data_IF_705199953783
#
_entry.id   IF_705199953783
#
_cell.length_a   1.000
_cell.length_b   1.000
_cell.length_c   1.000
_cell.angle_alpha   90.00
_cell.angle_beta   90.00
_cell.angle_gamma   90.00
#
_symmetry.space_group_name_H-M   'P 1'
#
loop_
_entity.id
_entity.type
_entity.pdbx_description
1 polymer ?
#
# COMPACT_ATOMS: atom_id res chain seq x y z
N UNK A 1 -22.55 -12.83 15.34
CA UNK A 1 -21.04 -12.59 15.98
C UNK A 1 -20.78 -11.01 14.69
N UNK A 2 -20.23 -10.16 15.63
CA UNK A 2 -19.48 -8.98 15.01
C UNK A 2 -18.66 -9.34 13.87
N UNK A 3 -19.16 -8.63 12.72
CA UNK A 3 -17.77 -9.03 11.54
C UNK A 3 -16.36 -8.49 12.48
N UNK A 4 -15.35 -8.76 11.99
CA UNK A 4 -13.83 -7.75 12.86
C UNK A 4 -13.11 -7.62 11.39
N UNK A 5 -12.58 -6.14 11.27
CA UNK A 5 -11.59 -6.11 10.59
C UNK A 5 -10.32 -6.63 10.39
N UNK A 6 -9.55 -7.35 9.61
CA UNK A 6 -8.68 -7.85 9.09
C UNK A 6 -7.19 -7.13 8.39
N UNK A 7 -6.59 -6.67 8.84
CA UNK A 7 -5.15 -6.37 8.36
C UNK A 7 -4.58 -7.57 7.33
N UNK A 8 -4.39 -7.84 6.10
CA UNK A 8 -3.85 -8.52 5.28
C UNK A 8 -2.69 -7.90 4.42
N UNK A 9 -1.53 -8.48 4.87
CA UNK A 9 -0.05 -8.74 4.28
C UNK A 9 0.36 -9.65 3.89
N UNK A 10 0.46 -9.76 2.49
CA UNK A 10 1.08 -10.73 1.38
C UNK A 10 2.49 -11.04 1.70
N UNK A 11 2.84 -9.80 1.87
CA UNK A 11 4.56 -9.63 1.74
C UNK A 11 5.18 -10.10 2.64
N UNK A 12 5.19 -10.58 3.98
CA UNK A 12 5.81 -10.93 5.12
C UNK A 12 5.72 -12.32 4.94
N UNK A 13 4.68 -13.21 4.96
CA UNK A 13 4.34 -14.66 4.92
C UNK A 13 3.55 -14.98 4.36
N UNK A 14 2.92 -14.98 2.87
CA UNK A 14 2.15 -15.94 2.12
C UNK A 14 0.39 -15.27 2.91
N UNK A 15 -0.19 -14.17 2.45
CA UNK A 15 -1.50 -13.86 3.12
C UNK A 15 -1.85 -13.60 4.31
N UNK A 16 -1.01 -13.14 5.44
CA UNK A 16 -0.73 -13.46 6.87
C UNK A 16 -2.29 -12.22 7.28
N UNK A 17 -2.83 -13.02 8.31
CA UNK A 17 -3.57 -11.71 9.07
C UNK A 17 -2.25 -10.91 10.12
N UNK A 18 -2.11 -9.66 9.67
CA UNK A 18 -1.74 -9.10 10.74
C UNK A 18 -2.13 -8.77 12.05
N UNK A 19 -3.56 -8.42 11.87
CA UNK A 19 -3.90 -8.09 13.19
C UNK A 19 -5.65 -8.28 13.09
N UNK A 20 -6.39 -8.37 14.06
CA UNK A 20 -7.47 -8.10 13.84
C UNK A 20 -8.51 -6.93 14.83
N UNK A 21 -9.52 -6.11 14.02
CA UNK A 21 -9.75 -5.09 15.32
C UNK A 21 -11.46 -4.76 15.39
N UNK A 22 -11.77 -4.30 16.28
CA UNK A 22 -13.30 -3.97 15.99
C UNK A 22 -13.89 -2.82 15.04
N UNK A 23 -12.78 -2.02 15.06
CA UNK A 23 -13.04 -0.67 14.48
C UNK A 23 -12.40 -0.95 12.45
N UNK A 24 -12.91 -0.19 11.51
CA UNK A 24 -12.38 0.06 10.55
C UNK A 24 -10.59 1.36 10.86
N UNK A 25 -10.78 2.37 11.72
CA UNK A 25 -9.58 3.02 11.63
C UNK A 25 -9.06 1.93 12.63
N UNK A 26 -8.90 1.27 13.87
CA UNK A 26 -8.04 0.90 14.50
C UNK A 26 -6.96 -0.36 12.83
N UNK A 27 -7.91 -0.54 12.15
CA UNK A 27 -7.67 -1.69 11.29
C UNK A 27 -6.65 -0.72 10.19
N UNK A 28 -7.02 0.57 9.66
CA UNK A 28 -6.32 1.20 8.80
C UNK A 28 -5.04 1.81 9.43
N UNK A 29 -5.22 2.80 11.08
CA UNK A 29 -4.22 2.59 11.67
C UNK A 29 -2.75 1.70 11.29
N UNK A 30 -3.17 0.36 12.05
CA UNK A 30 -2.22 -1.01 11.73
C UNK A 30 -1.69 -1.18 10.25
N UNK A 31 -2.60 -1.03 8.91
CA UNK A 31 -2.06 -1.08 7.89
C UNK A 31 -0.99 0.17 7.27
N UNK A 32 -1.43 0.94 7.87
CA UNK A 32 -0.77 2.19 7.79
C UNK A 32 1.09 2.23 8.87
N UNK A 33 0.49 1.25 9.56
CA UNK A 33 2.20 1.35 10.50
C UNK A 33 2.68 0.04 9.68
N UNK A 34 2.31 -0.83 9.01
CA UNK A 34 3.04 -2.45 8.19
C UNK A 34 3.38 -1.12 7.34
N UNK A 35 2.42 -0.37 6.65
CA UNK A 35 3.35 0.21 5.26
C UNK A 35 4.35 1.18 5.81
N UNK A 36 5.11 1.59 7.33
CA UNK A 36 6.02 2.56 7.38
C UNK A 36 6.96 1.56 8.13
N UNK A 37 6.88 0.48 8.40
CA UNK A 37 7.92 -0.56 8.22
C UNK A 37 8.23 -0.98 7.31
N UNK A 38 7.99 -1.41 6.25
CA UNK A 38 8.14 -1.62 4.75
C UNK A 38 9.02 -0.50 3.96
N UNK A 39 8.17 0.95 4.16
CA UNK A 39 8.99 2.34 3.96
C UNK A 39 10.52 2.29 4.22
N UNK A 40 10.75 1.71 5.83
CA UNK A 40 12.32 1.90 6.65
C UNK A 40 13.20 0.71 5.82
N UNK A 41 12.52 -0.44 5.41
CA UNK A 41 13.27 -1.93 5.12
C UNK A 41 14.15 -1.40 3.47
N UNK A 42 13.05 -0.30 2.74
CA UNK A 42 13.04 -0.46 1.35
C UNK A 42 14.10 0.33 1.41
N UNK A 43 13.85 1.97 1.92
CA UNK A 43 15.12 2.82 1.92
C UNK A 43 16.49 2.48 1.95
N UNK A 44 16.62 1.42 2.76
CA UNK A 44 18.07 0.62 3.23
C UNK A 44 18.74 -0.43 1.93
N UNK A 45 17.51 -0.84 1.03
CA UNK A 45 18.09 -1.65 -0.12
C UNK A 45 17.68 -1.18 -1.40
N UNK A 46 16.92 -0.05 -1.77
CA UNK A 46 16.35 0.83 -2.62
C UNK A 46 15.47 0.16 -3.75
N UNK A 47 14.71 -0.94 -3.24
CA UNK A 47 13.46 -1.64 -3.57
C UNK A 47 12.49 -1.59 -2.84
N UNK A 48 11.47 -0.86 -3.37
CA UNK A 48 9.91 -0.85 -2.78
C UNK A 48 9.29 -2.25 -3.39
N UNK A 49 8.64 -3.55 -2.36
CA UNK A 49 8.44 -4.70 -2.97
C UNK A 49 7.24 -4.21 -3.09
N UNK A 50 6.66 -4.89 -4.52
CA UNK A 50 5.86 -5.11 -4.87
C UNK A 50 4.58 -5.48 -3.80
N UNK A 51 4.73 -6.74 -2.82
CA UNK A 51 3.90 -6.89 -2.25
C UNK A 51 3.42 -5.73 -1.03
N UNK A 52 3.59 -4.52 -1.39
CA UNK A 52 3.43 -3.26 -0.55
C UNK A 52 2.17 -2.41 -1.14
N UNK A 53 1.82 -3.41 -2.40
CA UNK A 53 0.64 -3.10 -3.28
C UNK A 53 -0.64 -3.81 -2.28
N UNK A 54 -0.37 -5.02 -2.23
CA UNK A 54 -1.70 -5.67 -1.74
C UNK A 54 -1.87 -5.71 -0.57
N UNK A 55 -1.55 -4.51 0.67
CA UNK A 55 -1.75 -4.53 1.81
C UNK A 55 -3.36 -4.36 1.74
N UNK A 56 -3.78 -4.72 2.78
CA UNK A 56 -5.51 -4.80 2.82
C UNK A 56 -6.04 -4.61 3.91
N UNK A 57 -7.15 -3.98 4.12
CA UNK A 57 -8.30 -4.02 4.66
C UNK A 57 -9.52 -4.90 4.41
N UNK A 58 -9.77 -5.90 5.48
CA UNK A 58 -11.16 -7.06 4.81
C UNK A 58 -12.02 -6.60 6.03
N UNK A 59 -13.46 -7.03 5.86
CA UNK A 59 -14.43 -7.17 6.63
C UNK A 59 -15.37 -9.04 6.15
N UNK A 60 -14.75 -9.69 6.79
CA UNK A 60 -15.20 -10.74 6.12
C UNK A 60 -14.19 -10.76 4.93
N UNK A 61 -14.91 -11.29 3.41
CA UNK A 61 -14.29 -11.34 2.48
C UNK A 61 -14.30 -9.95 1.60
N UNK A 62 -14.79 -8.84 2.05
CA UNK A 62 -14.80 -7.72 1.32
C UNK A 62 -13.68 -6.76 1.70
N UNK A 63 -13.01 -6.12 0.77
CA UNK A 63 -11.77 -5.36 0.64
C UNK A 63 -12.87 -4.10 1.59
N UNK A 64 -12.27 -3.55 2.08
CA UNK A 64 -12.77 -2.14 2.44
C UNK A 64 -11.83 -0.64 2.73
N UNK A 65 -10.87 -1.10 3.13
CA UNK A 65 -9.35 -0.69 2.69
C UNK A 65 -8.72 -1.22 1.67
N UNK A 66 -7.14 -0.11 0.97
CA UNK A 66 -6.44 -1.44 0.62
C UNK A 66 -5.15 0.21 0.53
N UNK A 67 -3.97 -0.41 -0.27
CA UNK A 67 -2.88 0.36 -0.18
C UNK A 67 -3.34 0.95 -1.25
N UNK A 68 -2.94 2.28 -1.83
CA UNK A 68 -2.21 3.14 -3.02
C UNK A 68 -1.19 3.60 -2.74
N UNK A 69 -0.99 3.59 -4.40
CA UNK A 69 0.37 4.34 -4.86
C UNK A 69 0.27 6.19 -4.18
N UNK A 70 1.28 6.77 -3.41
CA UNK A 70 0.99 8.08 -3.66
C UNK A 70 2.68 8.31 -3.29
N UNK A 71 2.44 10.09 -3.85
CA UNK A 71 4.08 10.33 -3.38
C UNK A 71 5.44 9.98 -4.55
N UNK A 72 4.57 9.40 -6.14
CA UNK A 72 5.44 9.36 -6.84
C UNK A 72 6.51 9.91 -7.16
N UNK A 73 8.18 9.86 -7.36
CA UNK A 73 9.10 10.61 -7.93
C UNK A 73 9.40 9.77 -8.63
N UNK A 74 9.63 10.16 -10.17
CA UNK A 74 10.16 9.29 -11.45
C UNK A 74 11.40 9.57 -11.16
N UNK A 75 12.39 9.05 -11.91
CA UNK A 75 13.67 9.27 -11.99
C UNK A 75 14.04 10.54 -12.86
N UNK A 76 14.66 11.46 -11.78
CA UNK A 76 14.83 12.62 -12.62
C UNK A 76 16.12 12.73 -13.40
N UNK A 77 16.13 14.08 -14.25
CA UNK A 77 17.14 13.89 -15.37
C UNK A 77 18.82 14.37 -14.51
N UNK A 78 18.85 14.67 -12.96
CA UNK A 78 20.07 15.08 -12.75
C UNK A 78 20.52 13.96 -11.95
N UNK A 79 20.21 12.54 -12.48
CA UNK A 79 20.81 11.31 -11.88
C UNK A 79 22.03 11.23 -12.28
N UNK A 80 23.19 11.17 -11.75
CA UNK A 80 24.58 11.07 -11.99
C UNK A 80 24.74 9.47 -12.65
N UNK A 81 26.25 8.97 -12.82
CA UNK A 81 26.60 7.88 -13.58
C UNK A 81 26.26 6.68 -12.51
N UNK A 82 26.90 7.08 -10.67
CA UNK A 82 26.61 6.56 -9.99
C UNK A 82 25.58 6.30 -9.32
N UNK A 83 24.00 6.63 -9.87
CA UNK A 83 22.60 6.40 -10.25
C UNK A 83 22.15 7.32 -8.81
N UNK A 84 23.23 8.08 -8.58
CA UNK A 84 22.13 9.45 -7.34
C UNK A 84 21.69 10.53 -7.49
N UNK A 85 20.60 10.89 -7.47
CA UNK A 85 19.73 12.32 -7.67
C UNK A 85 20.42 13.23 -6.55
N UNK A 86 21.13 14.41 -6.83
CA UNK A 86 21.25 15.54 -5.75
C UNK A 86 20.12 16.32 -4.87
N UNK A 87 18.97 16.18 -6.26
CA UNK A 87 17.84 17.29 -6.03
C UNK A 87 16.80 16.35 -5.29
N UNK A 88 17.07 14.94 -5.28
CA UNK A 88 15.80 14.26 -4.82
C UNK A 88 16.08 13.82 -3.42
N UNK A 89 17.73 13.69 -3.62
CA UNK A 89 18.51 12.81 -2.19
C UNK A 89 18.41 11.42 -2.37
N UNK A 90 18.20 10.45 -3.53
CA UNK A 90 17.25 9.40 -3.50
C UNK A 90 19.04 8.63 -4.33
N UNK A 91 18.92 7.64 -4.65
CA UNK A 91 19.25 6.38 -5.58
C UNK A 91 19.11 6.01 -6.05
N UNK A 92 18.62 5.88 -7.47
CA UNK A 92 17.80 5.21 -8.73
C UNK A 92 18.72 3.79 -9.36
N UNK A 93 19.57 3.27 -8.56
CA UNK A 93 20.77 2.10 -9.26
C UNK A 93 20.20 1.09 -10.17
N UNK A 94 18.53 0.89 -9.63
CA UNK A 94 18.15 -0.42 -10.42
C UNK A 94 16.75 -0.09 -10.48
N UNK A 95 16.22 1.12 -10.40
CA UNK A 95 14.50 1.48 -10.02
C UNK A 95 14.68 2.87 -10.88
N UNK A 96 13.53 2.67 -11.88
CA UNK A 96 12.74 3.99 -12.32
C UNK A 96 12.35 4.93 -11.52
N UNK A 97 11.53 4.88 -10.72
CA UNK A 97 10.55 5.55 -9.84
C UNK A 97 10.50 4.93 -8.19
N UNK A 98 10.41 6.06 -7.26
CA UNK A 98 10.16 5.16 -6.00
C UNK A 98 8.79 5.68 -6.15
N UNK A 99 7.67 5.11 -4.86
CA UNK A 99 6.27 5.40 -4.41
C UNK A 99 6.38 5.58 -3.33
N UNK A 100 5.60 6.07 -3.01
CA UNK A 100 5.21 5.84 -1.27
C UNK A 100 3.73 5.05 -1.35
N UNK A 101 3.42 4.62 -0.33
CA UNK A 101 1.97 4.05 -0.15
C UNK A 101 1.27 4.61 0.50
N UNK A 102 0.01 4.70 0.62
CA UNK A 102 -0.95 5.11 1.87
C UNK A 102 -2.06 3.92 1.83
N UNK A 103 -3.21 3.79 3.20
CA UNK A 103 -3.90 3.46 3.18
C UNK A 103 -5.84 4.18 2.89
N UNK A 104 -5.71 3.56 1.70
CA UNK A 104 -6.98 4.30 1.29
C UNK A 104 -8.62 3.37 1.63
N UNK A 105 -10.01 4.24 2.07
CA UNK A 105 -11.04 3.29 1.83
C UNK A 105 -11.44 2.95 0.99
N UNK A 106 -11.93 1.71 0.42
CA UNK A 106 -12.55 1.53 -1.00
C UNK A 106 -13.85 2.32 -0.82
N UNK A 107 -13.90 3.14 -2.02
CA UNK A 107 -15.43 3.58 -1.76
C UNK A 107 -16.36 2.25 -2.33
N UNK A 108 -17.05 2.25 -1.29
CA UNK A 108 -18.49 1.34 -1.85
C UNK A 108 -19.35 1.92 -2.27
N UNK A 109 -19.03 1.66 -3.75
CA UNK A 109 -20.19 2.09 -4.85
C UNK A 109 -21.17 1.74 -4.26
N UNK A 110 -22.48 1.71 -3.66
CA UNK A 110 -23.45 1.17 -3.83
C UNK A 110 -23.81 0.96 -5.35
N UNK A 111 -23.60 -0.49 -5.99
CA UNK A 111 -23.38 -1.54 -6.70
C UNK A 111 -24.96 -1.58 -6.49
N UNK A 112 -26.06 -1.08 -7.03
CA UNK A 112 -27.35 -0.75 -6.36
C UNK A 112 -28.08 0.49 -7.56
N UNK A 113 -28.88 -0.12 -8.78
CA UNK A 113 -29.77 0.03 -9.43
C UNK A 113 -30.09 -0.31 -10.75
N UNK A 114 -30.60 -1.13 -11.26
CA UNK A 114 -30.89 -2.15 -12.40
C UNK A 114 -31.11 -1.07 -13.38
N UNK A 115 -30.49 -1.38 -14.65
CA UNK A 115 -31.58 -1.57 -15.48
C UNK A 115 -31.19 -2.41 -16.85
N UNK A 116 -31.63 -3.52 -17.47
CA UNK A 116 -32.41 -4.48 -18.09
C UNK A 116 -33.03 -3.32 -18.84
N UNK A 117 -32.80 -2.96 -20.43
CA UNK A 117 -33.99 -3.20 -21.45
C UNK A 117 -33.69 -1.62 -21.63
N UNK A 118 -33.41 -0.61 -22.67
CA UNK A 118 -34.24 -1.16 -24.18
C UNK A 118 -33.23 -1.12 -25.15
#
# INVERSE_FOLDING_TARGET
>A
MSKLFKVKDPGHFGDCVVGKFKTIDEAIKCAEEVLAEYRQGSRNDGEWSTDTEEIRVVQGETVVARAVECNVIERPDDVDEDGYSPSEGLWFNSVDRYCDYKIERVATHPSGGDRHGE
#
